data_IF_851395247002
#
_entry.id   IF_851395247002
#
_cell.length_a   1.000
_cell.length_b   1.000
_cell.length_c   1.000
_cell.angle_alpha   90.00
_cell.angle_beta   90.00
_cell.angle_gamma   90.00
#
_symmetry.space_group_name_H-M   'P 1'
#
loop_
_entity.id
_entity.type
_entity.pdbx_description
1 polymer ?
#
# COMPACT_ATOMS: atom_id res chain seq x y z
N UNK A 1 -5.84 -0.61 -14.78
CA UNK A 1 -4.69 -0.86 -13.80
C UNK A 1 -4.56 0.37 -12.98
N UNK A 2 -4.35 0.46 -11.65
CA UNK A 2 -4.61 2.10 -11.16
C UNK A 2 -3.00 2.16 -10.69
N UNK A 3 -2.42 3.58 -11.67
CA UNK A 3 -1.74 4.35 -11.78
C UNK A 3 -1.45 4.64 -10.50
N UNK A 4 -2.40 5.19 -9.49
CA UNK A 4 -1.91 5.92 -8.11
C UNK A 4 -2.27 4.84 -6.91
N UNK A 5 -1.51 4.73 -6.14
CA UNK A 5 -1.91 3.52 -4.84
C UNK A 5 -1.81 4.39 -3.80
N UNK A 6 -2.23 5.27 -2.85
CA UNK A 6 -2.30 5.86 -1.81
C UNK A 6 -2.56 4.90 -0.47
N UNK A 7 -1.33 4.72 0.04
CA UNK A 7 -1.07 3.87 1.26
C UNK A 7 -1.52 4.55 2.59
N UNK A 8 -2.27 4.23 3.16
CA UNK A 8 -2.72 5.13 4.86
C UNK A 8 -2.96 3.56 5.87
N UNK A 9 -3.54 4.23 6.81
CA UNK A 9 -4.32 3.18 7.82
C UNK A 9 -3.67 4.13 9.25
N UNK A 10 -3.83 3.06 10.45
CA UNK A 10 -3.67 3.99 11.67
C UNK A 10 -1.97 4.01 12.18
N UNK A 11 -1.78 5.19 12.60
CA UNK A 11 -0.59 5.82 13.33
C UNK A 11 0.15 4.48 13.97
N UNK A 12 1.19 4.37 13.34
CA UNK A 12 1.90 2.77 14.13
C UNK A 12 1.90 1.25 13.40
N UNK A 13 1.23 1.63 12.70
CA UNK A 13 0.72 0.12 11.66
C UNK A 13 1.69 -0.60 10.25
N UNK A 14 3.23 0.53 10.26
CA UNK A 14 4.00 0.41 9.49
C UNK A 14 3.62 0.82 7.92
N UNK A 15 2.71 2.26 7.68
CA UNK A 15 2.34 2.46 6.29
C UNK A 15 3.49 2.76 5.43
N UNK A 16 4.33 3.33 5.86
CA UNK A 16 5.70 3.58 5.31
C UNK A 16 6.53 2.49 4.64
N UNK A 17 6.21 1.88 5.38
CA UNK A 17 6.95 0.07 5.25
C UNK A 17 6.39 -0.39 4.04
N UNK A 18 5.28 -0.28 4.08
CA UNK A 18 4.13 -1.41 2.71
C UNK A 18 4.23 -0.32 1.81
N UNK A 19 4.23 1.55 2.18
CA UNK A 19 4.07 1.48 0.58
C UNK A 19 5.67 1.84 0.26
N UNK A 20 6.95 1.19 0.81
CA UNK A 20 7.83 1.21 0.51
C UNK A 20 8.04 -0.29 -0.28
N UNK A 21 7.80 -0.83 0.35
CA UNK A 21 7.56 -2.41 -0.14
C UNK A 21 6.91 -2.57 -1.23
N UNK A 22 5.66 -1.88 -1.36
CA UNK A 22 4.65 -2.14 -2.30
C UNK A 22 5.20 -0.97 -3.65
N UNK A 23 5.95 -0.32 -3.61
CA UNK A 23 6.57 0.48 -4.62
C UNK A 23 7.93 -0.29 -5.40
N UNK A 24 8.61 -1.20 -4.51
CA UNK A 24 9.46 -2.60 -5.18
C UNK A 24 8.40 -3.12 -5.66
N UNK A 25 7.46 -3.96 -5.48
CA UNK A 25 6.90 -4.85 -5.96
C UNK A 25 6.38 -4.28 -7.11
N UNK A 26 5.66 -3.14 -7.20
CA UNK A 26 5.46 -2.43 -9.22
C UNK A 26 6.42 -2.19 -9.64
N UNK A 27 7.63 -1.65 -9.36
CA UNK A 27 8.80 -1.65 -9.92
C UNK A 27 9.13 -2.95 -10.64
N UNK A 28 9.13 -4.44 -10.15
CA UNK A 28 9.40 -5.49 -10.39
C UNK A 28 9.89 -5.79 -11.95
N UNK A 29 8.84 -5.58 -12.46
CA UNK A 29 8.56 -6.16 -13.83
C UNK A 29 9.35 -4.86 -14.63
N UNK A 30 10.79 -4.34 -14.48
CA UNK A 30 11.05 -3.34 -15.09
C UNK A 30 10.65 -2.25 -15.65
N UNK A 31 9.56 -1.81 -14.32
CA UNK A 31 8.29 -0.67 -14.16
C UNK A 31 9.49 0.33 -13.92
N UNK A 32 8.76 1.51 -14.05
CA UNK A 32 9.36 3.14 -12.94
C UNK A 32 8.25 3.40 -12.46
N UNK A 33 8.88 3.04 -10.94
CA UNK A 33 8.00 3.72 -9.76
C UNK A 33 8.40 5.16 -9.29
N UNK A 34 7.23 5.87 -8.78
CA UNK A 34 7.74 6.94 -8.00
C UNK A 34 7.04 7.26 -6.61
N UNK A 35 7.94 6.49 -5.50
CA UNK A 35 7.25 6.91 -4.23
C UNK A 35 7.23 8.38 -3.42
N UNK A 36 6.19 8.64 -3.03
CA UNK A 36 5.86 9.83 -2.44
C UNK A 36 5.86 10.10 -1.13
N UNK A 37 6.41 11.07 -0.23
CA UNK A 37 6.30 11.37 0.94
C UNK A 37 5.92 12.64 0.98
N UNK A 38 4.53 12.14 2.38
CA UNK A 38 3.77 13.70 2.52
C UNK A 38 3.75 14.32 3.29
N UNK A 39 4.42 13.60 4.74
CA UNK A 39 4.33 13.86 5.52
C UNK A 39 5.82 14.43 6.22
N UNK A 40 7.03 14.29 5.46
CA UNK A 40 8.06 15.09 5.69
C UNK A 40 8.88 14.77 6.83
N UNK A 41 8.94 13.03 7.46
CA UNK A 41 9.37 12.46 8.32
C UNK A 41 10.16 11.74 8.00
N UNK A 42 10.87 11.91 6.56
CA UNK A 42 12.07 11.06 5.96
C UNK A 42 12.48 9.44 6.47
N UNK A 43 10.94 9.07 6.52
CA UNK A 43 10.98 7.80 6.83
C UNK A 43 11.08 6.76 5.79
N UNK A 44 11.07 7.26 4.26
CA UNK A 44 11.54 6.53 3.27
C UNK A 44 12.51 6.49 3.29
N UNK A 45 13.56 7.52 3.43
CA UNK A 45 15.38 7.79 3.48
C UNK A 45 15.47 6.51 4.61
N UNK A 46 15.66 6.64 5.57
CA UNK A 46 15.71 5.77 6.92
C UNK A 46 15.25 4.34 6.13
N UNK A 47 14.31 3.96 5.50
CA UNK A 47 14.07 2.29 5.16
C UNK A 47 14.99 1.90 3.86
N UNK A 48 15.16 3.32 3.10
CA UNK A 48 16.07 2.95 1.71
C UNK A 48 17.85 3.02 2.09
N UNK A 49 17.78 3.24 3.29
CA UNK A 49 19.42 3.85 4.44
C UNK A 49 19.97 4.74 3.22
N UNK A 50 19.25 6.11 2.86
CA UNK A 50 19.79 6.88 2.18
C UNK A 50 19.56 8.25 2.59
N UNK A 51 20.49 8.75 2.16
CA UNK A 51 20.42 10.45 2.72
C UNK A 51 19.04 11.30 2.80
N UNK A 52 18.37 12.39 3.55
CA UNK A 52 17.22 12.80 3.38
C UNK A 52 16.49 13.05 1.90
N UNK A 53 16.20 12.92 1.82
CA UNK A 53 15.35 12.71 0.13
C UNK A 53 14.94 14.73 0.33
N UNK A 54 15.36 15.26 -0.97
CA UNK A 54 15.09 16.41 -1.48
C UNK A 54 13.70 16.34 -1.82
N UNK A 55 13.59 18.21 -2.07
CA UNK A 55 12.44 18.41 -3.34
C UNK A 55 12.93 18.15 -4.75
N UNK A 56 13.25 16.79 -5.47
CA UNK A 56 13.79 16.27 -6.49
C UNK A 56 13.42 14.76 -6.52
N UNK A 57 13.38 14.37 -7.58
CA UNK A 57 13.09 12.76 -7.69
C UNK A 57 14.46 12.28 -7.68
N UNK A 58 14.19 10.99 -6.88
CA UNK A 58 15.84 10.73 -7.13
C UNK A 58 16.06 8.96 -6.40
N UNK A 59 16.50 8.14 -7.59
CA UNK A 59 16.47 6.85 -7.98
C UNK A 59 17.06 6.68 -6.65
N UNK A 60 16.08 5.65 -5.73
CA UNK A 60 16.77 5.05 -4.38
C UNK A 60 16.99 3.50 -4.14
N UNK A 61 16.58 2.88 -5.01
CA UNK A 61 16.61 0.97 -5.61
C UNK A 61 16.60 0.96 -6.90
N UNK A 62 16.57 -0.48 -7.20
CA UNK A 62 16.42 -1.33 -8.25
C UNK A 62 15.37 -2.58 -7.77
N UNK A 63 14.35 -2.93 -8.16
CA UNK A 63 13.70 -3.53 -8.04
C UNK A 63 14.57 -5.46 -8.70
N UNK A 64 14.29 -6.12 -8.41
CA UNK A 64 15.23 -7.41 -8.36
C UNK A 64 14.50 -7.64 -9.92
N UNK A 65 13.53 -7.70 -10.98
CA UNK A 65 13.39 -7.42 -12.27
C UNK A 65 13.84 -6.61 -13.10
N UNK A 66 14.87 -5.81 -12.26
CA UNK A 66 15.61 -4.65 -13.13
C UNK A 66 14.77 -3.14 -13.03
N UNK A 67 13.61 -2.88 -12.64
CA UNK A 67 12.70 -1.36 -12.57
C UNK A 67 13.41 -0.82 -11.44
N UNK A 68 13.42 0.37 -11.73
CA UNK A 68 13.60 1.41 -10.69
C UNK A 68 12.42 2.04 -9.59
N UNK A 69 13.38 2.86 -8.79
CA UNK A 69 12.08 3.28 -7.53
C UNK A 69 12.65 4.49 -7.47
N UNK A 70 12.07 5.11 -7.52
CA UNK A 70 12.46 7.40 -7.64
C UNK A 70 11.71 7.19 -5.91
N UNK A 71 12.48 8.39 -5.53
CA UNK A 71 11.53 9.32 -4.05
C UNK A 71 11.46 10.61 -4.28
N UNK A 72 11.04 11.15 -3.74
CA UNK A 72 10.30 12.72 -4.11
C UNK A 72 9.34 12.67 -2.40
N UNK A 73 10.16 13.34 -1.83
CA UNK A 73 9.32 14.26 -0.59
C UNK A 73 9.24 15.07 -1.33
N UNK A 74 7.55 15.90 -0.94
CA UNK A 74 7.12 16.87 -1.15
C UNK A 74 6.90 18.14 -0.02
N UNK A 75 7.59 19.00 -0.28
CA UNK A 75 7.94 19.86 0.39
C UNK A 75 6.57 21.33 -0.10
N UNK A 76 5.84 21.36 0.39
CA UNK A 76 4.55 22.04 0.34
C UNK A 76 5.19 23.84 0.00
N UNK A 77 5.83 24.43 0.49
CA UNK A 77 6.77 25.44 0.38
C UNK A 77 7.18 25.43 -1.31
N UNK A 78 7.95 24.40 -1.59
CA UNK A 78 8.48 24.36 -3.09
C UNK A 78 7.38 23.93 -3.96
N UNK A 79 6.44 23.09 -3.55
CA UNK A 79 5.33 23.08 -4.16
C UNK A 79 4.56 24.20 -4.45
N UNK A 80 4.01 24.96 -3.79
CA UNK A 80 3.44 26.38 -4.13
C UNK A 80 4.05 27.11 -4.73
N UNK A 81 5.37 27.40 -4.31
CA UNK A 81 6.65 27.99 -5.55
C UNK A 81 5.60 27.38 -7.04
N UNK A 82 6.26 26.28 -7.34
CA UNK A 82 5.95 25.30 -8.87
C UNK A 82 4.85 26.14 -9.36
N UNK A 83 3.26 25.84 -8.36
CA UNK A 83 2.30 26.01 -8.36
C UNK A 83 1.88 27.63 -9.09
N UNK A 84 2.42 28.56 -8.15
CA UNK A 84 2.47 29.77 -9.02
C UNK A 84 3.42 30.48 -10.23
N UNK A 85 4.35 29.71 -9.95
CA UNK A 85 5.71 29.32 -11.23
C UNK A 85 4.57 28.87 -12.40
N UNK A 86 3.95 27.86 -12.70
CA UNK A 86 3.07 27.28 -13.32
C UNK A 86 2.09 28.38 -14.28
N UNK A 87 1.30 28.81 -12.59
CA UNK A 87 -0.02 29.58 -13.66
C UNK A 87 -0.12 31.15 -13.48
N UNK A 88 1.02 31.87 -13.07
CA UNK A 88 0.73 33.12 -12.65
C UNK A 88 2.51 33.72 -13.52
N UNK A 89 3.48 32.69 -13.82
CA UNK A 89 4.56 33.01 -14.33
C UNK A 89 5.37 34.00 -13.92
N UNK A 90 5.31 34.06 -12.79
CA UNK A 90 5.96 34.51 -11.20
C UNK A 90 7.36 34.64 -10.99
N UNK A 91 8.16 34.28 -11.91
CA UNK A 91 9.63 34.14 -11.60
C UNK A 91 10.83 35.20 -11.32
N UNK A 92 10.62 36.55 -11.16
CA UNK A 92 11.00 37.19 -10.47
C UNK A 92 9.77 37.65 -8.85
N UNK A 93 8.84 37.63 -8.79
CA UNK A 93 7.97 37.71 -7.95
C UNK A 93 7.86 36.94 -6.76
N UNK A 94 7.88 35.42 -7.82
CA UNK A 94 7.84 34.13 -6.51
C UNK A 94 9.32 34.77 -5.27
N UNK A 95 10.26 35.57 -5.88
CA UNK A 95 11.76 35.20 -4.75
C UNK A 95 11.25 36.59 -4.04
N UNK A 96 10.34 37.27 -4.31
CA UNK A 96 10.01 38.49 -3.65
C UNK A 96 8.71 37.92 -2.37
N UNK A 97 7.99 37.08 -2.83
CA UNK A 97 6.96 36.91 -2.11
C UNK A 97 7.45 35.74 -1.24
N UNK A 98 8.87 35.14 -1.24
CA UNK A 98 9.88 33.66 -0.26
C UNK A 98 10.50 35.03 0.86
N UNK A 99 11.04 36.64 0.18
CA UNK A 99 11.19 37.74 1.10
C UNK A 99 10.90 37.91 2.75
N UNK A 100 9.19 37.98 2.54
CA UNK A 100 8.39 38.92 2.75
C UNK A 100 7.27 37.61 3.78
N UNK A 101 7.72 36.40 3.83
CA UNK A 101 7.18 35.24 4.56
C UNK A 101 5.80 35.18 4.28
N UNK A 102 5.30 35.47 3.00
CA UNK A 102 3.92 35.12 2.53
C UNK A 102 3.35 34.22 2.07
N UNK A 103 4.82 33.05 1.90
CA UNK A 103 4.79 31.76 1.51
C UNK A 103 4.28 30.49 2.81
N UNK A 104 5.22 31.51 3.89
CA UNK A 104 4.81 30.98 5.70
C UNK A 104 3.56 30.54 6.03
N UNK A 105 3.00 32.33 5.62
CA UNK A 105 2.10 32.39 5.82
C UNK A 105 0.80 31.49 5.69
N UNK A 106 1.16 31.76 4.09
CA UNK A 106 -0.29 30.85 3.45
C UNK A 106 -0.33 29.24 3.57
N UNK A 107 0.66 28.59 3.65
CA UNK A 107 1.36 27.66 4.07
C UNK A 107 0.54 26.64 5.41
N UNK A 108 1.19 27.92 6.29
CA UNK A 108 0.65 27.51 8.20
C UNK A 108 -0.82 28.02 8.06
N UNK A 109 -1.03 28.97 7.52
CA UNK A 109 -2.38 29.24 8.17
C UNK A 109 -3.88 29.00 7.50
N UNK A 110 -3.59 28.66 6.02
CA UNK A 110 -4.39 27.91 5.51
C UNK A 110 -3.94 26.26 5.25
N UNK A 111 -4.97 25.78 6.17
CA UNK A 111 -5.19 23.97 6.36
C UNK A 111 -5.01 23.84 5.11
N UNK A 112 -6.26 23.55 4.31
CA UNK A 112 -6.70 22.87 3.48
C UNK A 112 -5.27 23.38 1.94
N UNK A 113 -4.64 24.41 1.76
CA UNK A 113 -4.00 24.92 0.82
C UNK A 113 -2.28 23.54 0.47
N UNK A 114 -1.85 23.22 2.04
CA UNK A 114 -0.86 22.26 1.76
C UNK A 114 -1.17 20.99 0.85
N UNK A 115 -2.76 20.31 1.70
CA UNK A 115 -2.95 19.34 1.26
C UNK A 115 -3.19 19.47 -0.27
N UNK A 116 -3.64 20.77 -0.91
CA UNK A 116 -4.08 20.73 -1.86
C UNK A 116 -3.10 20.22 -3.14
N UNK A 117 -1.57 21.56 -2.42
CA UNK A 117 -0.16 21.27 -2.95
C UNK A 117 0.29 20.01 -2.79
N UNK A 118 0.06 19.22 -1.98
CA UNK A 118 0.54 17.59 -2.19
C UNK A 118 0.06 16.66 -2.77
N UNK A 119 -1.38 16.79 -3.04
CA UNK A 119 -2.48 15.82 -3.90
C UNK A 119 -1.97 16.65 -5.30
N UNK A 120 -2.44 17.40 -5.47
CA UNK A 120 -1.77 17.83 -6.95
C UNK A 120 -0.45 17.57 -7.58
N UNK A 121 0.60 17.60 -6.65
CA UNK A 121 1.81 17.16 -6.84
C UNK A 121 2.13 15.44 -7.10
N UNK A 122 1.41 15.25 -6.42
CA UNK A 122 1.38 13.35 -6.75
C UNK A 122 0.52 13.41 -7.80
N UNK A 123 -0.70 13.82 -8.00
CA UNK A 123 -1.61 13.94 -9.79
C UNK A 123 -0.83 14.04 -10.54
N UNK A 124 -0.33 15.23 -10.88
CA UNK A 124 1.09 15.72 -11.56
C UNK A 124 1.90 14.36 -12.18
N UNK A 125 2.11 13.55 -10.85
CA UNK A 125 3.39 12.74 -11.78
C UNK A 125 2.95 11.81 -11.89
N UNK A 126 1.59 11.18 -11.67
CA UNK A 126 0.72 10.11 -12.30
C UNK A 126 0.52 10.51 -14.19
N UNK A 127 0.15 12.06 -14.26
CA UNK A 127 0.25 12.03 -15.63
C UNK A 127 1.09 12.66 -16.58
N UNK A 128 2.54 12.47 -15.53
CA UNK A 128 3.62 13.21 -16.67
C UNK A 128 3.55 12.05 -17.59
N UNK A 129 4.08 12.95 -18.99
CA UNK A 129 4.57 12.16 -20.17
C UNK A 129 5.66 12.62 -20.25
N UNK A 130 6.25 12.01 -20.85
CA UNK A 130 7.69 11.84 -21.54
C UNK A 130 7.78 12.81 -23.31
N UNK A 131 8.96 13.71 -23.70
CA UNK A 131 8.22 14.06 -24.76
C UNK A 131 8.20 12.97 -26.19
N UNK A 132 8.28 11.73 -25.94
CA UNK A 132 7.40 10.71 -26.30
C UNK A 132 6.26 10.34 -26.51
N UNK A 133 5.48 10.83 -25.20
CA UNK A 133 4.19 10.64 -25.03
C UNK A 133 3.77 9.79 -23.91
N UNK A 134 5.24 9.03 -23.52
CA UNK A 134 5.06 7.66 -22.58
C UNK A 134 4.75 8.26 -21.20
N UNK A 135 4.53 7.50 -20.14
CA UNK A 135 4.57 8.29 -18.68
C UNK A 135 5.98 8.19 -18.33
N UNK A 136 6.27 9.10 -17.89
CA UNK A 136 7.35 9.09 -17.26
C UNK A 136 7.46 7.95 -15.56
N UNK A 137 6.56 7.85 -14.97
CA UNK A 137 6.59 6.58 -14.04
C UNK A 137 5.39 5.74 -14.56
N UNK A 138 5.43 4.63 -14.17
CA UNK A 138 4.57 3.32 -14.64
C UNK A 138 3.25 3.12 -13.45
N UNK A 139 3.52 3.77 -11.79
CA UNK A 139 2.83 4.01 -10.66
C UNK A 139 3.51 4.70 -9.93
N UNK A 140 2.64 5.21 -9.39
CA UNK A 140 3.07 6.62 -8.46
C UNK A 140 2.56 5.79 -6.83
N UNK A 141 3.34 5.79 -5.92
CA UNK A 141 2.82 5.26 -4.65
C UNK A 141 2.97 6.55 -3.74
N UNK A 142 1.89 6.62 -3.16
CA UNK A 142 1.85 7.98 -2.00
C UNK A 142 1.77 7.34 -0.63
N UNK A 143 2.56 7.42 0.47
CA UNK A 143 2.63 7.43 2.17
C UNK A 143 1.79 8.68 2.35
N UNK A 144 0.27 8.14 2.29
CA UNK A 144 -0.65 9.42 3.22
C UNK A 144 -0.27 9.62 4.34
N UNK A 145 -1.52 10.38 5.01
CA UNK A 145 -2.06 10.35 6.21
C UNK A 145 -2.92 9.24 6.85
N UNK A 146 -2.48 8.88 8.35
CA UNK A 146 -3.49 8.18 8.94
C UNK A 146 -5.25 8.43 8.16
N UNK A 147 -5.64 7.30 8.65
CA UNK A 147 -6.91 7.01 8.37
C UNK A 147 -8.40 8.23 8.74
N UNK A 148 -7.64 8.25 10.22
CA UNK A 148 -8.93 9.43 10.72
C UNK A 148 -8.27 11.01 9.87
N UNK A 149 -7.47 10.97 8.96
CA UNK A 149 -7.28 12.21 8.38
C UNK A 149 -7.18 12.05 6.60
N UNK A 150 -7.74 10.72 6.12
CA UNK A 150 -7.34 10.61 4.75
C UNK A 150 -8.27 10.58 3.87
N UNK A 151 -9.49 10.86 4.03
CA UNK A 151 -11.12 11.55 3.13
C UNK A 151 -10.87 12.80 2.96
N UNK A 152 -10.29 13.69 4.38
CA UNK A 152 -10.48 14.73 4.21
C UNK A 152 -9.39 15.19 3.05
N UNK A 153 -7.92 15.20 3.57
CA UNK A 153 -6.88 15.35 2.41
C UNK A 153 -7.24 14.81 1.47
N UNK A 154 -7.79 13.64 0.58
CA UNK A 154 -7.61 13.40 -0.48
C UNK A 154 -8.86 14.26 -1.10
N UNK A 155 -10.04 15.15 -0.60
CA UNK A 155 -11.62 15.54 -0.76
C UNK A 155 -10.89 16.93 -0.59
N UNK A 156 -10.20 17.35 -0.08
CA UNK A 156 -9.57 18.49 -0.04
C UNK A 156 -9.71 19.71 -1.52
N UNK A 157 -9.35 18.78 -2.19
CA UNK A 157 -9.95 19.53 -3.59
C UNK A 157 -11.40 20.03 -4.23
N UNK A 158 -11.86 18.92 -3.68
CA UNK A 158 -12.99 19.13 -4.10
C UNK A 158 -13.83 20.32 -3.10
N UNK A 159 -13.65 20.46 -1.80
CA UNK A 159 -13.89 21.91 -1.01
C UNK A 159 -13.03 23.23 -2.23
N UNK A 160 -12.09 22.75 -2.38
CA UNK A 160 -11.57 24.08 -3.06
C UNK A 160 -11.87 24.28 -4.30
N UNK A 161 -12.56 23.21 -5.27
CA UNK A 161 -13.59 24.07 -6.43
C UNK A 161 -14.89 23.94 -6.32
N UNK A 162 -15.20 23.75 -5.04
CA UNK A 162 -16.81 24.77 -4.50
C UNK A 162 -16.38 26.34 -4.38
N UNK A 163 -15.19 26.29 -3.60
CA UNK A 163 -14.75 28.00 -3.48
C UNK A 163 -14.97 28.33 -4.77
N UNK A 164 -13.90 28.00 -4.97
CA UNK A 164 -13.19 28.98 -6.72
C UNK A 164 -14.40 28.77 -7.81
N UNK A 165 -15.42 28.98 -7.69
CA UNK A 165 -16.02 28.53 -8.68
C UNK A 165 -15.86 28.53 -10.47
N UNK A 166 -14.48 29.85 -10.39
CA UNK A 166 -14.24 29.72 -12.08
C UNK A 166 -12.78 29.84 -11.96
N UNK A 167 -11.97 29.39 -13.26
CA UNK A 167 -10.64 30.06 -13.08
C UNK A 167 -9.86 28.56 -13.24
N UNK A 168 -7.97 29.10 -13.06
CA UNK A 168 -7.27 28.44 -13.12
C UNK A 168 -7.38 27.47 -11.82
N UNK A 169 -7.43 27.55 -10.65
CA UNK A 169 -7.69 26.80 -9.34
C UNK A 169 -8.67 25.78 -9.62
N UNK A 170 -9.71 26.56 -9.98
CA UNK A 170 -11.10 25.36 -10.22
C UNK A 170 -11.02 24.33 -10.96
N UNK A 171 -10.09 24.40 -12.44
CA UNK A 171 -9.91 23.55 -13.29
C UNK A 171 -8.85 22.67 -12.85
N UNK A 172 -8.16 23.26 -11.83
CA UNK A 172 -6.75 22.46 -11.29
C UNK A 172 -7.29 21.30 -10.39
N UNK A 173 -8.32 21.53 -9.31
CA UNK A 173 -8.76 21.33 -8.38
C UNK A 173 -9.66 19.76 -8.70
N UNK A 174 -10.31 20.13 -9.90
CA UNK A 174 -11.13 19.06 -10.68
C UNK A 174 -10.09 18.31 -11.37
N UNK A 175 -9.24 18.49 -12.04
CA UNK A 175 -8.32 18.19 -12.47
C UNK A 175 -7.89 16.78 -11.78
N UNK A 176 -7.36 17.21 -10.57
CA UNK A 176 -6.64 16.40 -9.68
C UNK A 176 -7.84 15.48 -9.20
N UNK A 177 -9.13 15.92 -9.03
CA UNK A 177 -10.15 14.89 -8.49
C UNK A 177 -10.88 14.33 -9.06
N UNK A 178 -10.31 13.98 -10.63
CA UNK A 178 -10.48 13.39 -11.77
C UNK A 178 -9.98 12.12 -11.83
N UNK A 179 -8.68 11.92 -11.03
CA UNK A 179 -7.60 11.26 -11.00
C UNK A 179 -7.73 10.45 -9.51
N UNK A 180 -8.44 11.24 -8.36
CA UNK A 180 -8.30 10.31 -7.16
C UNK A 180 -9.81 9.87 -6.84
N UNK A 181 -10.77 10.17 -7.50
CA UNK A 181 -11.90 9.13 -7.94
C UNK A 181 -11.94 8.01 -9.15
N UNK A 182 -10.80 8.79 -9.92
CA UNK A 182 -10.75 7.62 -11.32
C UNK A 182 -10.93 5.96 -10.63
N UNK A 183 -10.64 5.14 -11.40
CA UNK A 183 -9.50 3.57 -11.51
C UNK A 183 -8.90 3.68 -11.54
N UNK A 184 -8.25 4.88 -11.86
CA UNK A 184 -6.53 4.74 -11.97
C UNK A 184 -6.06 5.12 -10.55
N UNK A 185 -6.83 5.07 -9.54
CA UNK A 185 -6.32 4.95 -8.36
C UNK A 185 -6.88 4.28 -7.26
N UNK A 186 -5.72 4.01 -6.63
CA UNK A 186 -6.42 2.81 -5.15
C UNK A 186 -5.77 3.22 -3.88
N UNK A 187 -6.68 3.00 -3.29
CA UNK A 187 -6.31 3.54 -1.53
C UNK A 187 -6.55 2.34 -0.58
N UNK A 188 -5.20 2.28 -0.59
CA UNK A 188 -4.95 0.78 0.52
C UNK A 188 -4.48 0.88 1.90
N UNK A 189 -5.32 0.69 2.54
CA UNK A 189 -5.59 0.29 3.98
C UNK A 189 -4.76 -0.61 4.55
N UNK A 190 -3.71 0.14 5.75
CA UNK A 190 -2.24 -0.85 6.61
C UNK A 190 -3.23 -0.58 7.92
N UNK A 191 -3.23 -2.45 7.93
CA UNK A 191 -3.79 -2.51 9.88
C UNK A 191 -2.83 -3.73 10.14
N UNK A 192 -3.23 -3.71 11.29
CA UNK A 192 -2.76 -5.09 12.42
C UNK A 192 -3.84 -5.70 12.26
N UNK A 193 -3.93 -6.96 13.13
CA UNK A 193 -4.95 -7.46 13.65
C UNK A 193 -4.96 -7.57 14.91
N UNK A 194 -5.35 -6.50 15.61
CA UNK A 194 -5.68 -6.14 16.46
C UNK A 194 -7.06 -4.85 16.70
N UNK A 195 -7.78 -5.17 17.72
CA UNK A 195 -8.96 -4.18 17.68
C UNK A 195 -9.42 -3.14 16.84
N UNK A 196 -8.32 -2.20 17.75
CA UNK A 196 -8.39 -0.71 17.40
C UNK A 196 -7.72 -0.06 15.95
N UNK A 197 -6.50 -0.52 15.61
CA UNK A 197 -6.46 -0.76 13.94
C UNK A 197 -7.59 -1.82 12.85
N UNK A 198 -8.40 -2.83 13.33
CA UNK A 198 -9.11 -3.16 12.76
C UNK A 198 -10.39 -2.29 12.52
N UNK A 199 -10.39 -1.63 13.95
CA UNK A 199 -12.12 -0.95 13.52
C UNK A 199 -11.77 -0.05 12.72
N UNK A 200 -10.82 1.06 13.17
CA UNK A 200 -10.50 2.14 12.41
C UNK A 200 -10.16 1.74 10.70
N UNK A 201 -10.03 0.45 10.22
CA UNK A 201 -9.84 0.25 8.95
C UNK A 201 -11.33 0.02 8.37
N UNK A 202 -12.09 -0.53 9.36
CA UNK A 202 -13.54 -0.44 8.69
C UNK A 202 -13.90 0.81 8.50
N UNK A 203 -14.36 1.84 9.53
CA UNK A 203 -14.21 3.01 9.68
C UNK A 203 -14.00 3.53 8.17
N UNK A 204 -12.99 3.73 8.08
CA UNK A 204 -11.83 4.28 7.14
C UNK A 204 -12.32 3.83 5.37
N UNK A 205 -12.41 2.72 5.44
CA UNK A 205 -13.30 2.52 4.08
C UNK A 205 -14.54 2.31 3.93
N UNK A 206 -15.68 2.84 4.84
CA UNK A 206 -17.09 3.41 4.81
C UNK A 206 -16.65 4.66 4.56
N UNK A 207 -15.80 5.46 5.18
CA UNK A 207 -15.67 6.74 5.08
C UNK A 207 -15.04 7.26 3.47
N UNK A 208 -14.30 6.53 3.11
CA UNK A 208 -13.55 6.43 1.60
C UNK A 208 -14.92 6.31 0.60
N UNK A 209 -15.45 4.87 0.74
CA UNK A 209 -16.36 4.75 0.11
C UNK A 209 -17.83 5.43 0.08
N UNK A 210 -18.15 5.76 1.23
CA UNK A 210 -19.42 7.45 1.27
C UNK A 210 -18.28 8.81 0.67
N UNK A 211 -17.13 9.00 0.17
CA UNK A 211 -16.56 9.99 -0.25
C UNK A 211 -16.47 9.71 -1.96
N UNK A 212 -16.95 8.79 -2.24
CA UNK A 212 -16.75 7.95 -4.11
C UNK A 212 -15.16 8.15 -4.20
N UNK A 213 -14.26 7.71 -3.10
CA UNK A 213 -12.80 7.59 -3.32
C UNK A 213 -12.63 6.10 -3.54
N UNK A 214 -11.89 5.33 -4.57
CA UNK A 214 -11.91 4.11 -4.74
C UNK A 214 -10.40 3.50 -3.77
N UNK A 215 -11.26 2.14 -2.91
CA UNK A 215 -10.89 1.46 -2.34
C UNK A 215 -9.94 0.35 -2.94
N UNK A 216 -8.39 -0.03 -2.42
CA UNK A 216 -7.81 -0.98 -2.97
C UNK A 216 -8.27 -2.30 -2.02
N UNK A 217 -7.04 -2.41 -1.48
CA UNK A 217 -6.54 -4.11 -0.92
C UNK A 217 -6.51 -3.28 1.00
N UNK A 218 -7.16 -4.10 1.72
CA UNK A 218 -6.63 -4.05 3.12
C UNK A 218 -5.28 -4.89 3.10
N UNK A 219 -4.19 -4.23 3.46
CA UNK A 219 -3.07 -5.08 3.87
C UNK A 219 -2.45 -5.11 5.23
N UNK A 220 -3.27 -6.41 6.07
CA UNK A 220 -2.43 -7.05 7.32
C UNK A 220 -0.90 -6.90 7.54
N UNK A 221 -0.31 -6.66 8.28
CA UNK A 221 1.33 -5.96 8.43
C UNK A 221 2.05 -6.62 9.73
N UNK A 222 2.68 -6.98 10.04
CA UNK A 222 3.36 -7.54 10.89
C UNK A 222 2.45 -8.97 11.55
N UNK A 223 2.14 -9.82 10.49
CA UNK A 223 1.69 -11.04 10.86
C UNK A 223 2.37 -12.01 11.02
N UNK A 224 2.51 -12.38 12.28
CA UNK A 224 2.94 -13.58 13.39
C UNK A 224 2.31 -15.26 13.23
N UNK A 225 3.44 -16.14 12.74
CA UNK A 225 3.01 -17.42 12.37
C UNK A 225 2.42 -18.13 13.32
N UNK A 226 1.08 -18.91 13.35
CA UNK A 226 0.47 -19.18 14.05
C UNK A 226 0.95 -21.05 14.79
N UNK A 227 1.73 -20.67 15.42
CA UNK A 227 3.03 -21.97 16.12
C UNK A 227 2.31 -23.17 16.46
N UNK A 228 1.59 -22.48 17.85
CA UNK A 228 -0.12 -23.17 18.48
C UNK A 228 -1.01 -22.76 18.29
N UNK A 229 -2.43 -23.52 18.65
CA UNK A 229 -3.19 -23.02 18.72
C UNK A 229 -3.68 -23.98 20.11
N UNK A 230 -4.85 -23.07 20.74
CA UNK A 230 -5.94 -23.67 22.09
C UNK A 230 -6.08 -25.12 22.27
N UNK A 231 -5.86 -26.44 20.95
CA UNK A 231 -5.73 -27.63 21.16
C UNK A 231 -4.20 -28.15 21.25
N UNK A 232 -3.79 -27.67 20.49
CA UNK A 232 -1.84 -28.31 20.97
C UNK A 232 -1.92 -27.47 22.85
N UNK A 233 -2.18 -26.35 23.18
CA UNK A 233 -2.08 -25.86 24.53
C UNK A 233 -3.17 -27.23 25.35
N UNK A 234 -4.34 -27.15 25.02
CA UNK A 234 -5.05 -28.67 26.03
C UNK A 234 -4.00 -29.68 25.80
N UNK A 235 -3.58 -30.47 24.71
CA UNK A 235 -2.98 -31.66 24.58
C UNK A 235 -1.41 -31.59 25.38
N UNK A 236 -1.08 -30.27 25.38
CA UNK A 236 0.21 -30.07 26.26
C UNK A 236 -0.32 -30.09 27.45
N UNK A 237 -1.11 -29.56 28.26
CA UNK A 237 -1.51 -29.49 29.62
C UNK A 237 -1.54 -30.90 30.03
N UNK A 238 -1.98 -32.13 29.69
CA UNK A 238 -2.44 -33.34 29.63
C UNK A 238 -1.18 -34.29 29.68
N UNK A 239 0.30 -33.58 29.29
CA UNK A 239 1.48 -34.25 29.16
C UNK A 239 2.51 -33.74 30.22
N UNK A 240 2.65 -32.87 31.07
CA UNK A 240 3.39 -32.13 31.57
C UNK A 240 4.44 -32.45 32.09
N UNK A 241 4.44 -34.06 32.63
CA UNK A 241 5.70 -35.05 33.23
C UNK A 241 6.66 -35.11 31.69
N UNK A 242 5.53 -35.77 31.01
CA UNK A 242 6.65 -36.04 29.63
C UNK A 242 7.33 -34.61 29.20
N UNK A 243 6.87 -33.76 29.19
CA UNK A 243 7.01 -32.61 28.41
C UNK A 243 8.33 -31.89 29.39
N UNK A 244 8.38 -32.59 30.60
CA UNK A 244 9.42 -31.82 31.47
C UNK A 244 11.06 -32.86 31.23
N UNK A 245 10.01 -33.94 31.08
CA UNK A 245 11.29 -35.22 30.55
C UNK A 245 12.04 -34.82 28.86
N UNK A 246 10.87 -34.67 28.48
CA UNK A 246 11.50 -34.23 26.49
C UNK A 246 12.47 -33.14 26.88
N UNK A 247 12.30 -31.96 27.67
CA UNK A 247 12.88 -31.24 27.57
C UNK A 247 14.50 -31.61 28.61
N UNK A 248 13.95 -32.26 29.65
CA UNK A 248 15.75 -32.82 30.13
C UNK A 248 16.76 -33.28 28.91
N UNK A 249 15.86 -34.43 28.14
CA UNK A 249 16.75 -34.99 26.82
C UNK A 249 16.93 -34.10 26.04
N UNK A 250 16.19 -33.16 25.75
CA UNK A 250 16.80 -32.18 24.77
C UNK A 250 18.02 -31.07 25.83
N UNK A 251 18.31 -31.58 26.61
CA UNK A 251 19.23 -30.67 27.61
C UNK A 251 19.03 -29.31 28.30
N UNK A 252 17.82 -28.86 27.68
CA UNK A 252 17.18 -27.62 28.28
C UNK A 252 17.27 -27.91 29.97
N UNK A 253 17.70 -27.13 30.69
CA UNK A 253 17.68 -27.24 32.12
C UNK A 253 18.93 -27.39 32.48
N UNK A 254 20.15 -27.54 32.01
CA UNK A 254 20.95 -28.03 32.61
C UNK A 254 21.37 -29.15 33.18
N UNK A 255 22.66 -30.04 33.22
CA UNK A 255 23.35 -31.48 33.38
C UNK A 255 22.61 -31.80 34.96
N UNK A 256 22.24 -31.05 36.13
CA UNK A 256 21.88 -31.53 37.10
C UNK A 256 20.47 -32.07 37.19
N UNK A 257 20.40 -33.21 37.74
CA UNK A 257 18.81 -34.04 37.70
C UNK A 257 17.57 -32.78 38.28
N UNK A 258 16.65 -33.26 37.02
CA UNK A 258 15.40 -33.21 37.40
C UNK A 258 14.58 -32.01 37.80
N UNK A 259 15.51 -31.25 38.46
CA UNK A 259 14.42 -29.94 38.67
C UNK A 259 14.35 -28.39 37.92
N UNK A 260 15.60 -28.46 37.05
CA UNK A 260 15.38 -27.17 36.03
C UNK A 260 14.12 -27.13 34.89
N UNK A 261 14.59 -28.59 34.41
CA UNK A 261 13.54 -28.66 33.40
C UNK A 261 12.45 -28.54 34.08
N UNK A 262 11.62 -29.46 34.90
CA UNK A 262 10.35 -28.56 35.68
C UNK A 262 9.66 -27.76 35.54
N UNK A 263 10.87 -26.72 35.92
CA UNK A 263 10.73 -25.35 36.32
C UNK A 263 10.36 -24.69 34.91
N UNK A 264 11.25 -25.28 34.06
CA UNK A 264 10.30 -23.91 32.88
C UNK A 264 9.15 -24.75 32.34
N UNK A 265 8.35 -25.94 32.35
CA UNK A 265 7.47 -26.57 31.64
C UNK A 265 6.08 -25.11 32.39
N UNK A 266 5.96 -24.83 33.62
CA UNK A 266 5.34 -23.92 33.66
C UNK A 266 5.19 -22.47 33.29
N UNK A 267 6.20 -21.93 32.82
CA UNK A 267 6.40 -20.76 32.38
C UNK A 267 6.02 -20.47 30.77
N UNK A 268 6.77 -22.10 30.20
CA UNK A 268 6.03 -22.20 28.91
C UNK A 268 5.28 -22.80 28.33
N UNK A 269 3.95 -23.35 29.13
CA UNK A 269 3.32 -23.02 28.89
C UNK A 269 1.80 -22.09 29.36
N UNK A 270 2.43 -21.00 30.20
CA UNK A 270 2.11 -19.87 30.25
C UNK A 270 2.11 -19.34 28.83
N UNK A 271 2.90 -19.10 28.18
CA UNK A 271 3.63 -18.49 27.19
C UNK A 271 3.22 -18.94 25.69
N UNK A 272 2.70 -20.36 25.82
CA UNK A 272 1.56 -20.90 25.18
C UNK A 272 0.10 -20.86 25.00
N UNK A 273 -0.23 -20.57 26.56
CA UNK A 273 -1.75 -20.45 26.45
C UNK A 273 -1.78 -18.88 25.53
N UNK A 274 -0.91 -17.68 26.36
CA UNK A 274 -1.13 -16.26 25.55
C UNK A 274 -0.92 -16.27 24.07
N UNK A 275 -0.28 -17.07 23.65
CA UNK A 275 -0.08 -17.24 22.27
C UNK A 275 -1.06 -17.82 21.50
N UNK A 276 -2.06 -18.68 22.29
CA UNK A 276 -2.86 -19.02 21.56
C UNK A 276 -4.15 -18.13 21.50
N UNK A 277 -4.51 -17.63 22.57
CA UNK A 277 -5.11 -16.52 23.03
C UNK A 277 -5.18 -15.28 22.26
N UNK A 278 -4.06 -15.00 21.52
CA UNK A 278 -3.48 -14.02 21.12
C UNK A 278 -3.69 -14.42 19.52
N UNK A 279 -3.70 -16.02 18.99
CA UNK A 279 -4.35 -16.60 17.51
C UNK A 279 -5.41 -16.61 17.33
N UNK A 280 -5.96 -16.68 18.13
CA UNK A 280 -7.61 -16.76 18.48
C UNK A 280 -7.99 -15.21 18.45
N UNK A 281 -7.53 -14.13 18.97
CA UNK A 281 -8.01 -12.91 18.58
C UNK A 281 -8.06 -12.74 17.37
N UNK A 282 -6.40 -12.88 16.79
CA UNK A 282 -6.06 -12.65 15.21
C UNK A 282 -6.64 -13.16 14.70
N UNK A 283 -7.25 -14.53 14.55
CA UNK A 283 -8.66 -15.10 13.51
C UNK A 283 -9.96 -14.26 13.47
N UNK A 284 -10.29 -13.67 14.34
CA UNK A 284 -11.11 -13.11 14.87
C UNK A 284 -11.25 -11.81 14.07
N UNK A 285 -10.16 -11.17 13.96
CA UNK A 285 -10.14 -9.88 13.40
C UNK A 285 -9.74 -10.01 12.11
N UNK A 286 -9.01 -11.14 11.74
CA UNK A 286 -9.12 -11.75 9.94
C UNK A 286 -10.29 -11.87 9.48
N UNK A 287 -11.75 -12.40 10.31
CA UNK A 287 -13.16 -12.20 9.37
C UNK A 287 -13.43 -11.15 9.65
N UNK A 288 -13.21 -10.10 10.32
CA UNK A 288 -13.85 -8.76 9.92
C UNK A 288 -13.11 -7.86 9.23
N UNK A 289 -12.23 -8.26 8.82
CA UNK A 289 -11.21 -7.35 7.60
C UNK A 289 -12.12 -8.37 6.33
N UNK A 290 -12.17 -9.70 6.78
CA UNK A 290 -12.55 -10.52 5.55
C UNK A 290 -13.45 -10.15 4.93
N UNK A 291 -14.54 -9.84 5.81
CA UNK A 291 -16.60 -9.20 5.66
C UNK A 291 -16.09 -7.65 5.02
N UNK A 292 -15.01 -6.87 4.51
CA UNK A 292 -15.27 -5.63 4.02
C UNK A 292 -15.14 -6.11 2.24
N UNK A 293 -15.12 -7.59 1.88
CA UNK A 293 -15.07 -7.56 0.42
C UNK A 293 -14.83 -6.90 -0.13
N UNK A 294 -13.11 -6.68 0.55
CA UNK A 294 -12.05 -5.95 -0.28
C UNK A 294 -10.73 -7.82 -0.76
N UNK A 295 -9.86 -7.32 -1.59
CA UNK A 295 -8.32 -8.24 -2.25
C UNK A 295 -7.79 -7.67 -0.49
N UNK A 296 -7.24 -8.72 0.24
CA UNK A 296 -6.17 -8.89 1.50
C UNK A 296 -5.52 -9.08 0.98
N UNK A 297 -4.05 -8.81 1.65
CA UNK A 297 -2.77 -9.15 1.72
C UNK A 297 -2.02 -8.94 3.19
N UNK A 298 -1.11 -9.78 3.19
CA UNK A 298 -0.69 -10.13 4.66
C UNK A 298 0.99 -10.54 4.22
N UNK A 299 1.48 -9.31 5.65
CA UNK A 299 3.02 -9.15 4.96
C UNK A 299 3.30 -9.43 6.90
N UNK A 300 4.90 -10.86 6.55
CA UNK A 300 5.03 -11.36 7.95
C UNK A 300 5.31 -10.17 8.93
N UNK A 301 6.26 -10.62 9.90
CA UNK A 301 6.58 -9.79 10.99
C UNK A 301 8.01 -10.37 10.80
N UNK A 302 8.95 -9.09 10.61
CA UNK A 302 10.29 -9.57 10.16
C UNK A 302 11.08 -9.39 11.81
N UNK A 303 11.48 -10.55 12.14
CA UNK A 303 12.08 -10.49 13.06
C UNK A 303 13.35 -9.30 14.05
N UNK A 304 14.06 -9.30 13.10
CA UNK A 304 15.64 -8.51 12.84
C UNK A 304 15.15 -7.36 12.77
N UNK A 305 13.80 -7.08 12.46
CA UNK A 305 13.39 -5.64 11.45
C UNK A 305 13.42 -5.42 10.14
N UNK A 306 13.50 -4.01 10.23
CA UNK A 306 13.09 -3.63 8.22
C UNK A 306 13.87 -2.94 8.00
N UNK A 307 15.20 -3.58 7.45
CA UNK A 307 15.88 -2.86 6.55
C UNK A 307 16.35 -3.00 5.28
N UNK A 308 16.89 -2.58 4.61
CA UNK A 308 16.85 -3.07 2.95
C UNK A 308 16.23 -4.28 2.13
N UNK A 309 16.90 -5.45 2.70
CA UNK A 309 16.78 -6.45 2.49
C UNK A 309 15.36 -7.07 2.93
N UNK A 310 15.23 -6.56 4.46
CA UNK A 310 13.14 -6.89 5.00
C UNK A 310 12.46 -6.06 4.28
N UNK A 311 12.99 -5.08 3.18
CA UNK A 311 12.06 -4.32 2.23
C UNK A 311 11.80 -5.05 0.92
N UNK A 312 12.59 -5.82 0.91
CA UNK A 312 13.05 -6.84 -0.90
C UNK A 312 11.79 -8.19 -0.05
N UNK A 313 11.89 -8.46 0.95
CA UNK A 313 11.12 -9.82 1.53
C UNK A 313 9.59 -9.28 1.65
N UNK A 314 9.43 -8.00 1.84
CA UNK A 314 7.95 -7.64 2.01
C UNK A 314 7.57 -7.49 0.58
N UNK A 315 8.00 -7.18 -0.24
CA UNK A 315 7.93 -6.63 -1.75
C UNK A 315 8.02 -8.20 -2.33
N UNK A 316 8.67 -8.47 -2.31
CA UNK A 316 8.36 -9.68 -2.78
C UNK A 316 6.86 -11.18 -2.07
N UNK A 317 6.78 -11.14 -0.90
CA UNK A 317 5.64 -11.22 -0.46
C UNK A 317 4.53 -10.83 -1.06
N UNK A 318 4.45 -9.38 -1.01
CA UNK A 318 3.02 -8.94 -1.92
C UNK A 318 2.74 -9.37 -3.13
N UNK A 319 3.75 -9.71 -3.83
CA UNK A 319 3.95 -10.31 -5.72
C UNK A 319 3.73 -11.34 -5.05
N UNK A 320 3.47 -12.45 -4.32
CA UNK A 320 3.45 -13.63 -4.59
C UNK A 320 2.06 -13.76 -3.91
N UNK A 321 1.44 -12.97 -3.08
CA UNK A 321 -0.36 -12.95 -2.96
C UNK A 321 -1.49 -12.72 -3.98
N UNK A 322 -0.79 -12.17 -5.40
CA UNK A 322 -2.25 -11.60 -6.36
C UNK A 322 -1.51 -10.69 -7.39
N UNK A 323 -1.08 -10.92 -7.96
CA UNK A 323 -0.28 -10.17 -9.04
C UNK A 323 -1.73 -8.78 -9.78
N UNK A 324 -3.21 -9.53 -9.45
CA UNK A 324 -4.18 -8.79 -9.86
C UNK A 324 -4.85 -7.79 -8.41
N UNK A 325 -4.68 -8.44 -7.42
CA UNK A 325 -5.09 -7.61 -6.33
C UNK A 325 -4.70 -5.59 -6.36
N UNK A 326 -2.46 -5.71 -6.12
CA UNK A 326 -2.39 -5.38 -6.46
C UNK A 326 -2.19 -3.84 -7.78
N UNK A 327 -2.34 -4.65 -8.92
CA UNK A 327 -2.54 -4.11 -9.95
C UNK A 327 -3.70 -3.57 -10.85
N UNK A 328 -4.58 -3.99 -9.76
CA UNK A 328 -6.09 -3.54 -10.61
C UNK A 328 -6.42 -4.00 -11.28
N UNK A 329 -6.50 -5.02 -12.32
CA UNK A 329 -6.52 -5.92 -13.12
C UNK A 329 -7.79 -6.68 -13.22
N UNK A 330 -9.19 -5.89 -12.37
CA UNK A 330 -10.73 -6.62 -12.51
C UNK A 330 -10.73 -6.98 -13.99
N UNK A 331 -10.29 -7.55 -14.58
CA UNK A 331 -10.67 -8.09 -15.65
C UNK A 331 -11.49 -9.02 -15.78
N UNK A 332 -12.63 -9.04 -16.29
CA UNK A 332 -13.74 -10.17 -16.48
C UNK A 332 -13.81 -10.98 -16.83
N UNK A 333 -13.62 -11.94 -16.07
CA UNK A 333 -14.17 -13.77 -16.35
C UNK A 333 -14.70 -13.69 -17.85
N UNK A 334 -14.55 -13.95 -18.76
CA UNK A 334 -15.58 -14.40 -19.34
C UNK A 334 -14.57 -15.30 -20.74
N UNK A 335 -14.52 -16.66 -20.34
CA UNK A 335 -14.09 -17.82 -21.25
C UNK A 335 -15.09 -19.10 -20.12
N UNK A 336 -16.05 -19.54 -20.51
CA UNK A 336 -16.17 -20.45 -20.86
C UNK A 336 -16.06 -22.16 -21.84
N UNK A 337 -15.47 -22.74 -21.06
CA UNK A 337 -15.30 -24.12 -21.41
C UNK A 337 -15.90 -24.32 -22.88
N UNK A 338 -15.80 -24.28 -24.17
CA UNK A 338 -16.74 -24.92 -25.12
C UNK A 338 -15.99 -25.91 -25.47
N UNK A 339 -16.78 -27.08 -25.57
CA UNK A 339 -16.49 -28.37 -25.86
C UNK A 339 -15.83 -28.81 -27.35
N UNK A 340 -15.37 -29.60 -27.18
CA UNK A 340 -14.09 -30.22 -28.28
C UNK A 340 -15.14 -31.21 -29.67
N UNK A 341 -14.68 -31.78 -29.91
CA UNK A 341 -14.35 -31.85 -31.72
C UNK A 341 -15.26 -33.31 -31.74
N UNK A 342 -16.06 -33.59 -32.69
CA UNK A 342 -16.49 -34.31 -33.69
C UNK A 342 -16.83 -33.92 -35.69
N UNK A 343 -16.29 -34.96 -36.15
CA UNK A 343 -16.89 -35.39 -37.63
C UNK A 343 -16.53 -35.17 -38.60
N UNK A 344 -16.12 -35.53 -38.82
CA UNK A 344 -15.52 -35.70 -40.69
C UNK A 344 -16.10 -36.68 -41.50
N UNK A 345 -16.33 -37.05 -42.66
CA UNK A 345 -17.02 -36.02 -43.72
C UNK A 345 -17.95 -36.56 -44.48
N UNK A 346 -18.21 -35.77 -45.77
CA UNK A 346 -18.91 -36.33 -47.06
C UNK A 346 -19.40 -35.73 -47.79
N UNK A 347 -18.36 -35.26 -49.29
CA UNK A 347 -18.98 -35.89 -50.65
C UNK A 347 -19.25 -35.38 -50.90
N UNK A 348 -19.56 -35.06 -52.33
CA UNK A 348 -19.82 -34.81 -53.89
C UNK A 348 -20.77 -33.80 -54.08
N UNK A 349 -20.66 -33.13 -55.13
CA UNK A 349 -21.21 -32.90 -56.31
C UNK A 349 -21.28 -31.11 -56.56
N UNK A 350 -20.62 -31.39 -57.67
CA UNK A 350 -21.17 -31.35 -59.16
C UNK A 350 -22.10 -30.13 -59.76
N UNK A 351 -21.12 -29.27 -60.32
CA UNK A 351 -22.00 -28.86 -62.02
C UNK A 351 -21.90 -27.57 -62.25
N UNK A 352 -21.30 -26.60 -62.77
CA UNK A 352 -22.12 -25.59 -63.74
C UNK A 352 -22.71 -24.03 -63.89
N UNK A 353 -21.31 -23.45 -64.47
CA UNK A 353 -22.25 -22.68 -65.35
C UNK A 353 -22.77 -21.04 -65.25
N UNK A 354 -22.08 -20.26 -65.77
CA UNK A 354 -23.02 -19.83 -66.07
C UNK A 354 -22.59 -17.73 -66.28
N UNK A 355 -21.35 -17.63 -66.84
CA UNK A 355 -21.99 -16.09 -67.90
C UNK A 355 -22.53 -14.81 -67.28
N UNK A 356 -22.04 -13.85 -67.54
CA UNK A 356 -22.56 -12.64 -68.29
C UNK A 356 -22.95 -11.70 -67.01
N UNK A 357 -21.44 -10.48 -67.61
CA UNK A 357 -21.74 -9.02 -67.63
C UNK A 357 -21.18 -8.24 -66.62
#
# INVERSE_FOLDING_TARGET
MSRLHVVTGKGGTGKTTVAAALALALADAGKRTLLVEVEGRQGIAQLFETEALPYEERKIAVAPGGGEVFALAIDAERALLDYLQMFYKLGSAGRALRKIGAIDFATTIAPGVRDVLLTGKACEAVRRRDRAGAFVYDAVVMDAPPTGRITRFLGVNDEVAGLARVGPVHHQAQAVMRVLKSPETAVHLVTLLEEMPVQETLDGVAELRGAGLPVGAAVVNLVRPAVLDAADVTAADGVRAELAEAFATAGLGGARRGGKAQRLVDPLLRQAREHAERVTLEERQRAEIAALDLPTLELPLLWDGVDLAGLYTLAAALRAQDGHAVTGDLGGSSGGPGGGPSGAPDDDGDEREGAGA
#
